data_IF_664096380258
#
_entry.id   IF_664096380258
#
_cell.length_a   1.000
_cell.length_b   1.000
_cell.length_c   1.000
_cell.angle_alpha   90.00
_cell.angle_beta   90.00
_cell.angle_gamma   90.00
#
_symmetry.space_group_name_H-M   'P 1'
#
loop_
_entity.id
_entity.type
_entity.pdbx_description
1 polymer ?
#
# COMPACT_ATOMS: atom_id res chain seq x y z
N UNK A 1 -70.67 1.48 28.38
CA UNK A 1 -71.67 2.56 27.70
C UNK A 1 -71.14 2.11 26.17
N UNK A 2 -72.06 1.70 25.12
CA UNK A 2 -73.96 2.16 24.89
C UNK A 2 -73.20 3.22 23.24
N UNK A 3 -73.88 2.60 22.41
CA UNK A 3 -74.80 2.06 21.84
C UNK A 3 -74.62 1.97 20.16
N UNK A 4 -74.94 0.48 19.20
CA UNK A 4 -76.07 0.20 18.20
C UNK A 4 -76.70 1.24 17.23
N UNK A 5 -76.40 1.35 16.17
CA UNK A 5 -77.59 0.78 15.51
C UNK A 5 -77.13 0.07 14.20
N UNK A 6 -77.38 -1.21 13.41
CA UNK A 6 -79.05 -1.40 13.20
C UNK A 6 -78.64 -2.03 11.48
N UNK A 7 -78.57 -3.17 10.84
CA UNK A 7 -78.55 -3.23 9.59
C UNK A 7 -80.03 -2.84 8.22
N UNK A 8 -79.36 -2.54 7.18
CA UNK A 8 -79.71 -3.61 5.94
C UNK A 8 -79.65 -2.91 4.63
N UNK A 9 -79.30 -4.20 3.93
CA UNK A 9 -79.61 -4.57 2.53
C UNK A 9 -78.75 -3.98 1.64
N UNK A 10 -78.20 -5.17 0.53
CA UNK A 10 -78.33 -5.22 -1.05
C UNK A 10 -78.49 -3.89 -2.08
N UNK A 11 -77.78 -3.65 -2.95
CA UNK A 11 -77.58 -4.03 -4.15
C UNK A 11 -77.04 -3.35 -5.59
N UNK A 12 -76.05 -3.60 -6.00
CA UNK A 12 -74.99 -3.03 -6.91
C UNK A 12 -75.59 -1.63 -7.93
N UNK A 13 -74.01 -1.52 -8.33
CA UNK A 13 -73.91 -0.99 -9.83
C UNK A 13 -72.60 -0.25 -10.01
N UNK A 14 -71.68 -1.24 -10.67
CA UNK A 14 -70.27 -1.04 -11.40
C UNK A 14 -70.29 0.36 -11.79
N UNK A 15 -69.20 1.58 -12.30
CA UNK A 15 -68.42 2.35 -13.50
C UNK A 15 -67.64 1.99 -13.17
N UNK A 16 -66.27 1.87 -14.17
CA UNK A 16 -64.96 1.89 -13.70
C UNK A 16 -64.50 2.24 -15.52
N UNK A 17 -63.78 3.26 -16.25
CA UNK A 17 -62.88 4.24 -15.50
C UNK A 17 -62.80 5.12 -16.79
N UNK A 18 -62.22 6.15 -16.83
CA UNK A 18 -61.40 7.01 -17.75
C UNK A 18 -60.02 6.80 -17.96
N UNK A 19 -59.44 7.19 -19.04
CA UNK A 19 -58.35 6.10 -19.17
C UNK A 19 -57.15 7.50 -19.34
N UNK A 20 -56.37 7.05 -17.70
CA UNK A 20 -55.21 7.89 -17.95
C UNK A 20 -54.43 6.98 -18.81
N UNK A 21 -53.15 7.82 -19.30
CA UNK A 21 -51.84 7.15 -20.23
C UNK A 21 -50.82 7.26 -19.26
N UNK A 22 -50.55 5.38 -18.81
CA UNK A 22 -49.67 5.16 -18.00
C UNK A 22 -48.20 5.44 -18.65
N UNK A 23 -47.57 6.19 -17.95
CA UNK A 23 -46.47 6.63 -18.38
C UNK A 23 -45.52 4.84 -17.88
N UNK A 24 -44.65 4.39 -18.58
CA UNK A 24 -43.76 2.81 -18.38
C UNK A 24 -43.54 3.56 -17.54
N UNK A 25 -44.02 2.24 -16.21
CA UNK A 25 -42.58 2.27 -14.91
C UNK A 25 -41.35 1.65 -15.30
N UNK A 26 -40.46 3.35 -14.71
CA UNK A 26 -39.06 2.74 -15.08
C UNK A 26 -38.35 1.86 -13.39
N UNK A 27 -38.35 1.31 -13.78
CA UNK A 27 -37.33 0.48 -12.30
C UNK A 27 -35.77 0.55 -12.29
N UNK A 28 -35.83 0.87 -11.06
CA UNK A 28 -34.01 0.91 -10.90
C UNK A 28 -33.41 -0.28 -11.38
N UNK A 29 -33.46 -1.61 -12.03
CA UNK A 29 -32.82 -2.52 -12.56
C UNK A 29 -32.67 -2.14 -13.90
N UNK A 30 -33.49 -1.00 -14.69
CA UNK A 30 -34.00 -0.82 -16.05
C UNK A 30 -32.41 0.25 -15.89
N UNK A 31 -32.00 0.79 -15.50
CA UNK A 31 -31.01 1.32 -15.40
C UNK A 31 -29.23 1.41 -14.86
N UNK A 32 -29.54 -0.23 -14.68
CA UNK A 32 -27.94 -1.06 -14.60
C UNK A 32 -27.28 -1.37 -15.58
N UNK A 33 -26.22 -0.41 -15.74
CA UNK A 33 -25.13 -1.09 -16.77
C UNK A 33 -24.89 -2.83 -17.00
N UNK A 34 -25.42 -3.08 -18.28
CA UNK A 34 -24.54 -4.53 -18.21
C UNK A 34 -23.25 -4.96 -18.16
N UNK A 35 -23.04 -5.13 -17.07
CA UNK A 35 -21.93 -5.64 -16.58
C UNK A 35 -21.45 -6.84 -17.32
N UNK A 36 -20.55 -7.02 -17.93
CA UNK A 36 -19.97 -8.60 -19.24
C UNK A 36 -19.39 -9.06 -17.83
N UNK A 37 -19.14 -10.33 -17.13
CA UNK A 37 -18.23 -10.91 -16.24
C UNK A 37 -16.93 -11.35 -16.64
N UNK A 38 -16.88 -11.35 -18.20
CA UNK A 38 -15.21 -11.01 -19.06
C UNK A 38 -14.71 -10.18 -18.38
N UNK A 39 -15.37 -8.77 -18.35
CA UNK A 39 -14.58 -7.69 -17.65
C UNK A 39 -14.04 -7.90 -16.22
N UNK A 40 -14.34 -8.66 -15.92
CA UNK A 40 -13.83 -8.84 -14.49
C UNK A 40 -12.77 -10.30 -13.99
N UNK A 41 -12.86 -11.02 -15.17
CA UNK A 41 -11.94 -12.07 -15.56
C UNK A 41 -10.70 -12.57 -16.20
N UNK A 42 -9.36 -13.11 -16.22
CA UNK A 42 -8.95 -13.19 -16.85
C UNK A 42 -8.72 -14.67 -17.08
N UNK A 43 -9.03 -15.43 -17.74
CA UNK A 43 -8.82 -16.71 -17.61
C UNK A 43 -8.37 -17.92 -18.84
N UNK A 44 -7.40 -18.81 -18.95
CA UNK A 44 -6.93 -19.82 -19.33
C UNK A 44 -6.01 -18.79 -21.19
N UNK A 45 -5.37 -18.01 -20.20
CA UNK A 45 -4.47 -16.44 -21.14
C UNK A 45 -2.98 -17.77 -21.06
N UNK A 46 -2.13 -17.31 -22.52
CA UNK A 46 -0.76 -17.78 -22.62
C UNK A 46 -0.12 -16.85 -23.36
N UNK A 47 0.84 -16.69 -22.80
CA UNK A 47 1.94 -15.71 -23.43
C UNK A 47 1.78 -14.43 -23.84
N UNK A 48 0.35 -13.44 -23.14
CA UNK A 48 -0.02 -12.70 -23.36
C UNK A 48 0.21 -11.50 -22.11
N UNK A 49 0.75 -10.46 -22.25
CA UNK A 49 0.36 -9.23 -21.42
C UNK A 49 -0.99 -8.60 -21.64
N UNK A 50 -1.71 -8.43 -20.25
CA UNK A 50 -2.92 -7.68 -20.12
C UNK A 50 -3.19 -7.01 -19.01
N UNK A 51 -4.32 -6.65 -18.48
CA UNK A 51 -4.66 -5.58 -17.42
C UNK A 51 -6.18 -4.95 -17.75
N UNK A 52 -6.05 -4.29 -16.76
CA UNK A 52 -7.41 -2.69 -16.34
C UNK A 52 -6.37 -1.63 -16.71
N UNK A 53 -7.02 -1.04 -16.73
CA UNK A 53 -6.67 0.83 -16.93
C UNK A 53 -7.82 1.05 -15.85
N UNK A 54 -7.36 2.04 -15.21
CA UNK A 54 -8.05 3.40 -14.05
C UNK A 54 -9.51 3.40 -14.29
N UNK A 55 -10.24 2.99 -13.64
CA UNK A 55 -11.81 2.91 -13.51
C UNK A 55 -12.65 1.99 -13.90
N UNK A 56 -11.36 0.88 -14.50
CA UNK A 56 -12.26 -0.19 -15.30
C UNK A 56 -12.75 -1.41 -14.47
N UNK A 57 -12.16 -1.48 -13.07
CA UNK A 57 -12.83 -2.65 -12.03
C UNK A 57 -13.97 -1.83 -10.99
N UNK A 58 -13.35 -0.66 -10.68
CA UNK A 58 -13.87 0.13 -9.89
C UNK A 58 -14.78 -0.55 -8.38
N UNK A 59 -14.06 -1.66 -8.06
CA UNK A 59 -14.18 -1.96 -6.64
C UNK A 59 -15.08 -3.16 -6.86
N UNK A 60 -14.71 -3.45 -8.26
CA UNK A 60 -16.20 -5.16 -8.09
C UNK A 60 -14.50 -6.11 -7.75
N UNK A 61 -15.53 -7.38 -7.55
CA UNK A 61 -14.40 -8.89 -7.77
C UNK A 61 -13.68 -9.10 -8.63
N UNK A 62 -12.59 -9.32 -9.15
CA UNK A 62 -11.59 -9.74 -9.68
C UNK A 62 -11.14 -10.94 -10.03
N UNK A 63 -11.24 -11.94 -10.62
CA UNK A 63 -10.30 -13.36 -11.30
C UNK A 63 -9.47 -13.92 -11.87
N UNK A 64 -8.60 -13.78 -11.33
CA UNK A 64 -7.60 -14.72 -12.64
C UNK A 64 -6.97 -16.23 -12.21
N UNK A 65 -7.46 -16.89 -13.51
CA UNK A 65 -7.30 -18.88 -13.25
C UNK A 65 -6.65 -19.08 -14.71
N UNK A 66 -5.98 -19.95 -14.50
CA UNK A 66 -5.57 -20.61 -15.27
C UNK A 66 -4.54 -20.31 -16.39
N UNK A 67 -3.70 -19.29 -15.91
CA UNK A 67 -2.94 -18.20 -17.03
C UNK A 67 -1.65 -18.98 -16.84
N UNK A 68 -0.64 -18.43 -17.73
CA UNK A 68 0.47 -19.25 -17.90
C UNK A 68 1.02 -18.17 -18.76
N UNK A 69 2.50 -17.46 -18.06
CA UNK A 69 3.70 -16.98 -18.92
C UNK A 69 3.00 -15.45 -19.11
N UNK A 70 1.69 -15.43 -18.61
CA UNK A 70 1.35 -14.00 -18.52
C UNK A 70 1.82 -12.32 -17.39
N UNK A 71 1.84 -11.82 -18.35
CA UNK A 71 2.25 -10.27 -17.16
C UNK A 71 0.51 -9.57 -17.39
N UNK A 72 -0.32 -9.60 -15.88
CA UNK A 72 -1.10 -9.27 -15.87
C UNK A 72 -0.82 -7.52 -14.96
N UNK A 73 -1.82 -7.10 -15.31
CA UNK A 73 -1.91 -5.26 -15.04
C UNK A 73 -2.87 -5.00 -13.98
N UNK A 74 -3.50 -4.93 -13.17
CA UNK A 74 -4.62 -4.34 -12.60
C UNK A 74 -4.60 -3.23 -12.03
N UNK A 75 -4.73 -1.79 -12.85
CA UNK A 75 -4.34 -0.71 -12.30
C UNK A 75 -5.76 0.30 -11.39
N UNK A 76 -6.75 -0.66 -10.72
CA UNK A 76 -7.31 0.33 -9.96
C UNK A 76 -8.09 -1.07 -8.80
N UNK A 77 -8.70 -0.15 -7.80
CA UNK A 77 -9.13 -0.74 -7.00
C UNK A 77 -10.40 -1.83 -7.16
N UNK A 78 -10.28 -2.95 -6.54
CA UNK A 78 -10.99 -3.92 -6.35
C UNK A 78 -11.49 -4.38 -4.81
N UNK A 79 -12.63 -5.36 -5.07
CA UNK A 79 -13.24 -5.79 -3.86
C UNK A 79 -12.92 -6.58 -3.17
N UNK A 80 -12.43 -8.10 -3.80
CA UNK A 80 -11.33 -8.90 -4.01
C UNK A 80 -11.05 -9.94 -5.17
N UNK A 81 -9.66 -10.20 -4.72
CA UNK A 81 -9.26 -11.06 -5.90
C UNK A 81 -8.76 -12.35 -5.62
N UNK A 82 -9.27 -13.46 -6.40
CA UNK A 82 -8.72 -14.60 -6.50
C UNK A 82 -8.16 -14.86 -7.71
N UNK A 83 -6.54 -15.95 -7.30
CA UNK A 83 -5.52 -16.51 -8.65
C UNK A 83 -5.53 -17.28 -8.25
N UNK A 84 -5.74 -18.38 -9.07
CA UNK A 84 -6.13 -19.91 -8.97
C UNK A 84 -5.12 -20.72 -10.34
N UNK A 85 -4.19 -21.57 -10.00
CA UNK A 85 -3.72 -22.37 -11.49
C UNK A 85 -2.89 -21.88 -12.06
N UNK A 86 -2.47 -20.57 -11.59
CA UNK A 86 -1.23 -19.83 -12.58
C UNK A 86 0.01 -19.89 -12.39
N UNK A 87 0.73 -20.21 -13.77
CA UNK A 87 2.31 -20.84 -13.57
C UNK A 87 2.82 -19.39 -14.39
N UNK A 88 4.26 -19.02 -13.73
CA UNK A 88 5.25 -18.05 -14.33
C UNK A 88 4.45 -16.61 -14.76
N UNK A 89 3.84 -16.28 -13.92
CA UNK A 89 2.83 -15.25 -13.87
C UNK A 89 3.63 -13.81 -13.55
N UNK A 90 3.69 -12.31 -13.65
CA UNK A 90 3.83 -11.50 -13.66
C UNK A 90 2.66 -10.35 -12.68
N UNK A 91 2.44 -10.49 -11.97
CA UNK A 91 0.81 -9.38 -11.16
C UNK A 91 1.23 -8.41 -10.54
N UNK A 92 0.44 -7.28 -11.22
CA UNK A 92 0.02 -5.85 -10.62
C UNK A 92 -1.14 -5.79 -10.15
N UNK A 93 -1.39 -6.10 -8.85
CA UNK A 93 -2.87 -5.65 -8.38
C UNK A 93 -2.97 -4.33 -7.80
N UNK A 94 -3.90 -3.63 -7.99
CA UNK A 94 -3.94 -1.88 -7.37
C UNK A 94 -4.74 -2.60 -6.23
N UNK A 95 -5.39 -1.54 -4.99
CA UNK A 95 -5.57 -1.66 -3.93
C UNK A 95 -6.79 -2.55 -3.83
N UNK A 96 -6.52 -3.42 -2.97
CA UNK A 96 -7.78 -4.47 -2.62
C UNK A 96 -8.50 -4.40 -1.56
N UNK A 97 -10.04 -4.01 -1.44
CA UNK A 97 -10.42 -4.06 -0.05
C UNK A 97 -10.20 -4.66 1.00
N UNK A 98 -10.65 -6.14 0.29
CA UNK A 98 -10.64 -7.23 0.74
C UNK A 98 -9.47 -8.07 1.05
N UNK A 99 -10.06 -9.40 0.23
CA UNK A 99 -8.59 -10.62 0.16
C UNK A 99 -8.05 -10.50 -1.00
N UNK A 100 -7.11 -10.75 -0.73
CA UNK A 100 -6.10 -11.60 -2.15
C UNK A 100 -5.84 -12.84 -1.81
N UNK A 101 -6.35 -14.01 -2.49
CA UNK A 101 -6.42 -15.15 -2.38
C UNK A 101 -5.61 -15.77 -3.85
N UNK A 102 -4.21 -16.32 -3.57
CA UNK A 102 -3.95 -17.04 -4.31
C UNK A 102 -4.25 -18.78 -4.28
N UNK A 103 -4.56 -20.05 -4.96
CA UNK A 103 -4.45 -21.05 -4.58
C UNK A 103 -3.48 -21.37 -5.97
N UNK A 104 -3.30 -22.81 -5.57
CA UNK A 104 -2.28 -23.39 -6.82
C UNK A 104 -1.60 -22.60 -7.69
N UNK A 105 -0.89 -21.71 -7.18
CA UNK A 105 -0.13 -20.88 -8.16
C UNK A 105 1.24 -21.48 -7.94
N UNK A 106 2.04 -20.84 -9.16
CA UNK A 106 3.71 -21.22 -9.20
C UNK A 106 4.36 -20.50 -10.15
N UNK A 107 5.66 -20.16 -9.71
CA UNK A 107 6.36 -19.04 -10.16
C UNK A 107 6.02 -18.25 -10.07
N UNK A 108 5.33 -17.23 -9.70
CA UNK A 108 4.85 -15.75 -9.88
C UNK A 108 5.52 -15.01 -9.34
N UNK A 109 5.66 -13.69 -9.80
CA UNK A 109 5.95 -12.74 -9.20
C UNK A 109 4.88 -11.50 -9.24
N UNK A 110 4.79 -10.84 -8.33
CA UNK A 110 3.38 -9.94 -7.64
C UNK A 110 4.06 -8.65 -6.80
N UNK A 111 3.08 -7.79 -7.10
CA UNK A 111 3.51 -6.40 -6.27
C UNK A 111 1.78 -5.95 -6.33
N UNK A 112 0.80 -5.82 -4.74
CA UNK A 112 0.01 -5.74 -4.79
C UNK A 112 -0.52 -5.21 -3.13
N UNK A 113 -1.50 -4.41 -2.99
CA UNK A 113 -2.19 -3.77 -1.65
C UNK A 113 -3.19 -4.88 -1.22
N UNK A 114 -3.49 -5.18 -0.25
CA UNK A 114 -4.75 -5.81 -0.03
C UNK A 114 -5.04 -5.46 1.75
N UNK A 115 -6.45 -5.91 2.35
CA UNK A 115 -6.80 -5.85 3.84
C UNK A 115 -5.92 -7.10 4.18
N UNK A 116 -6.39 -8.11 3.09
CA UNK A 116 -5.83 -9.51 4.09
C UNK A 116 -5.09 -10.68 2.65
N UNK A 117 -4.31 -11.29 2.85
CA UNK A 117 -3.42 -11.84 2.03
C UNK A 117 -3.59 -13.21 2.62
N UNK A 118 -3.58 -14.03 1.73
CA UNK A 118 -3.79 -15.69 1.64
C UNK A 118 -2.96 -16.51 0.63
N UNK A 119 -2.80 -17.58 0.72
CA UNK A 119 -1.55 -18.34 -0.55
C UNK A 119 -1.96 -19.65 0.28
N UNK A 120 -2.45 -20.60 -0.26
CA UNK A 120 -2.93 -21.89 -0.22
C UNK A 120 -1.58 -22.73 -1.08
N UNK A 121 -1.31 -24.21 -1.51
CA UNK A 121 -0.90 -25.02 -2.17
C UNK A 121 0.11 -24.12 -3.26
N UNK A 122 0.61 -22.68 -2.92
CA UNK A 122 1.89 -22.71 -4.08
C UNK A 122 3.07 -22.85 -3.97
N UNK A 123 3.75 -22.70 -4.85
CA UNK A 123 5.32 -22.34 -4.76
C UNK A 123 5.77 -21.38 -5.48
N UNK A 124 6.98 -21.35 -5.05
CA UNK A 124 8.13 -19.58 -5.51
C UNK A 124 7.26 -18.40 -5.89
N UNK A 125 6.66 -18.37 -4.85
CA UNK A 125 6.10 -16.63 -5.16
C UNK A 125 6.54 -15.87 -4.54
N UNK A 126 6.95 -14.37 -5.30
CA UNK A 126 7.91 -13.61 -4.68
C UNK A 126 7.28 -11.92 -4.82
N UNK A 127 6.97 -11.74 -3.85
CA UNK A 127 5.56 -10.49 -3.33
C UNK A 127 6.13 -9.34 -2.67
N UNK A 128 5.49 -8.15 -3.10
CA UNK A 128 5.85 -7.12 -2.67
C UNK A 128 4.25 -6.93 -2.35
N UNK A 129 4.16 -6.35 -1.19
CA UNK A 129 3.08 -6.56 -0.14
C UNK A 129 2.42 -5.58 0.34
N UNK A 130 1.66 -4.79 0.31
CA UNK A 130 1.30 -3.81 1.10
C UNK A 130 -0.29 -4.63 2.01
N UNK A 131 0.10 -4.91 3.13
CA UNK A 131 -1.52 -5.62 4.07
C UNK A 131 -1.82 -5.28 4.99
N UNK A 132 -2.55 -4.71 5.32
CA UNK A 132 -3.16 -4.28 6.91
C UNK A 132 -3.12 -5.52 7.65
N UNK A 133 -3.67 -6.78 7.53
CA UNK A 133 -3.91 -7.85 8.65
C UNK A 133 -2.12 -8.32 8.04
N UNK A 134 -1.92 -9.33 9.43
CA UNK A 134 -1.11 -10.70 9.04
C UNK A 134 -1.44 -11.29 8.17
N UNK A 135 -0.47 -11.20 7.21
CA UNK A 135 0.08 -12.05 5.73
C UNK A 135 -0.10 -13.56 6.15
N UNK A 136 -0.38 -14.72 5.53
CA UNK A 136 -1.20 -15.89 5.41
C UNK A 136 -0.40 -16.93 5.08
N UNK A 137 0.16 -17.81 5.51
CA UNK A 137 0.33 -18.81 3.99
C UNK A 137 0.13 -20.42 4.64
N UNK A 138 -0.49 -21.12 3.71
CA UNK A 138 -0.74 -22.94 4.28
C UNK A 138 -0.51 -24.00 2.64
N UNK A 139 -0.19 -25.13 3.27
CA UNK A 139 0.42 -25.97 2.20
C UNK A 139 1.89 -25.03 0.93
N UNK A 140 1.95 -24.37 1.53
CA UNK A 140 2.76 -23.55 0.31
C UNK A 140 4.49 -23.31 0.36
N UNK A 141 5.50 -23.19 -0.73
CA UNK A 141 6.83 -23.17 -0.25
C UNK A 141 7.53 -22.36 -1.35
N UNK A 142 8.64 -21.87 -0.68
CA UNK A 142 9.38 -20.77 -0.88
C UNK A 142 8.38 -19.64 -1.09
N UNK A 143 7.89 -18.84 -0.56
CA UNK A 143 7.32 -17.52 -0.98
C UNK A 143 8.17 -16.47 0.16
N UNK A 144 8.58 -15.49 -0.48
CA UNK A 144 9.01 -14.59 -0.49
C UNK A 144 8.50 -13.31 -0.33
N UNK A 145 8.72 -12.50 0.87
CA UNK A 145 7.68 -10.99 0.62
C UNK A 145 8.78 -9.92 0.35
N UNK A 146 8.24 -8.78 0.15
CA UNK A 146 9.00 -7.28 0.00
C UNK A 146 8.13 -6.17 0.41
N UNK A 147 8.47 -5.13 1.47
CA UNK A 147 7.37 -4.29 1.40
C UNK A 147 6.77 -3.64 -0.16
N UNK A 148 5.51 -3.18 -0.43
CA UNK A 148 5.18 -2.71 -1.77
C UNK A 148 5.46 -1.09 -1.80
N UNK A 149 6.42 -1.36 -3.72
CA UNK A 149 7.06 -0.41 -3.90
C UNK A 149 6.33 -0.13 -5.49
N UNK A 150 5.04 0.90 -5.23
CA UNK A 150 4.73 1.20 -6.55
C UNK A 150 4.06 3.05 -6.52
N UNK A 151 4.05 3.43 -8.00
CA UNK A 151 3.24 4.74 -7.84
C UNK A 151 2.70 4.89 -9.29
N UNK A 152 1.69 5.30 -9.13
CA UNK A 152 0.69 6.11 -10.53
C UNK A 152 -0.20 6.90 -9.88
N UNK A 153 -0.67 7.94 -10.77
CA UNK A 153 -1.46 9.29 -10.02
C UNK A 153 -2.39 8.85 -9.58
N UNK A 154 -3.21 7.76 -10.18
CA UNK A 154 -4.67 7.46 -9.64
C UNK A 154 -4.60 6.51 -8.20
N UNK A 155 -3.29 5.87 -7.97
CA UNK A 155 -3.26 4.99 -7.02
C UNK A 155 -3.78 5.60 -5.62
N UNK A 156 -2.99 6.89 -5.45
CA UNK A 156 -3.71 7.11 -3.87
C UNK A 156 -5.02 7.45 -3.41
N UNK A 157 -6.45 8.06 -4.69
CA UNK A 157 -7.60 7.97 -4.60
C UNK A 157 -8.10 6.29 -4.63
N UNK A 158 -7.39 5.37 -5.13
CA UNK A 158 -7.75 4.14 -5.38
C UNK A 158 -7.49 3.14 -3.84
N UNK A 159 -6.41 3.63 -3.17
CA UNK A 159 -6.18 3.30 -1.90
C UNK A 159 -7.33 3.65 -0.73
N UNK A 160 -8.04 5.36 -0.97
CA UNK A 160 -8.85 5.70 -0.30
C UNK A 160 -10.03 4.85 -0.72
N UNK A 161 -10.93 4.84 -1.88
CA UNK A 161 -11.73 3.88 -2.20
C UNK A 161 -11.66 2.44 -1.87
N UNK A 162 -10.47 1.74 -2.00
CA UNK A 162 -10.48 0.51 -1.37
C UNK A 162 -10.40 1.04 0.62
N UNK A 163 -10.31 1.74 0.80
CA UNK A 163 -10.45 2.08 2.44
C UNK A 163 -9.51 1.67 2.82
N UNK A 164 -8.12 1.60 2.47
CA UNK A 164 -7.10 1.27 3.05
C UNK A 164 -6.08 2.23 3.10
N UNK A 165 -5.50 2.19 4.41
CA UNK A 165 -4.78 3.29 5.28
C UNK A 165 -3.07 2.86 4.73
N UNK A 166 -2.25 3.71 4.02
CA UNK A 166 -0.67 3.35 3.06
C UNK A 166 -0.25 3.21 4.50
N UNK A 167 -0.20 3.65 5.62
CA UNK A 167 0.45 3.36 6.88
C UNK A 167 -0.15 2.29 7.39
N UNK A 168 -0.97 1.44 7.29
CA UNK A 168 -1.02 0.08 7.93
C UNK A 168 -0.31 -1.09 7.06
N UNK A 169 0.70 -1.57 7.20
CA UNK A 169 1.40 -2.43 6.51
C UNK A 169 2.28 -3.34 7.16
N UNK A 170 1.36 -4.79 7.54
CA UNK A 170 2.58 -5.81 7.86
C UNK A 170 3.20 -7.51 7.05
N UNK A 171 3.22 -6.57 6.19
CA UNK A 171 3.67 -7.26 4.71
C UNK A 171 5.14 -8.22 5.52
N UNK A 172 5.72 -8.47 6.60
CA UNK A 172 6.91 -9.34 6.96
C UNK A 172 6.63 -10.09 8.23
N UNK A 173 5.14 -9.94 8.71
CA UNK A 173 5.16 -10.96 9.88
C UNK A 173 3.71 -11.89 9.20
N UNK A 174 4.34 -12.42 8.60
CA UNK A 174 3.90 -13.83 8.46
C UNK A 174 3.44 -14.90 9.07
N UNK A 175 2.29 -15.29 9.17
CA UNK A 175 2.16 -16.55 9.86
C UNK A 175 1.61 -17.84 8.74
N UNK A 176 2.52 -19.15 9.35
CA UNK A 176 2.52 -20.43 8.42
C UNK A 176 1.49 -21.07 9.29
N UNK A 177 0.36 -21.70 8.67
CA UNK A 177 -0.58 -22.62 9.01
C UNK A 177 0.26 -24.66 8.91
N UNK A 178 1.40 -24.44 8.22
CA UNK A 178 1.61 -25.31 8.08
C UNK A 178 3.90 -25.48 8.06
N UNK A 179 3.93 -25.09 9.10
CA UNK A 179 5.24 -25.03 8.99
C UNK A 179 5.93 -26.22 9.34
N UNK A 180 6.95 -26.49 8.37
CA UNK A 180 7.46 -28.11 8.30
C UNK A 180 8.78 -27.78 9.45
N UNK A 181 9.12 -28.75 9.98
CA UNK A 181 10.04 -28.68 11.45
C UNK A 181 11.81 -28.37 10.47
N UNK A 182 12.63 -27.75 10.46
CA UNK A 182 14.21 -27.40 10.19
C UNK A 182 13.99 -26.45 8.99
N UNK A 183 12.86 -26.90 8.12
CA UNK A 183 12.58 -25.58 6.60
C UNK A 183 11.87 -24.37 7.00
N UNK A 184 12.00 -23.57 6.09
CA UNK A 184 11.50 -21.91 6.31
C UNK A 184 10.42 -22.23 4.89
N UNK A 185 9.25 -22.00 5.19
CA UNK A 185 8.24 -21.73 3.96
C UNK A 185 8.31 -20.73 3.07
N UNK A 186 8.40 -19.81 4.05
CA UNK A 186 9.08 -18.33 3.60
C UNK A 186 10.60 -17.69 4.38
N UNK A 187 10.55 -16.36 3.23
CA UNK A 187 11.75 -15.36 3.74
C UNK A 187 11.09 -14.56 3.24
N UNK A 188 11.67 -13.51 3.54
CA UNK A 188 12.05 -11.87 3.18
C UNK A 188 13.23 -11.71 1.64
N UNK A 189 12.51 -11.29 0.60
CA UNK A 189 13.55 -10.77 -0.55
C UNK A 189 14.30 -9.86 -0.04
N UNK A 190 15.52 -9.96 -0.61
CA UNK A 190 16.74 -8.96 0.08
C UNK A 190 16.32 -7.47 -0.30
N UNK A 191 17.00 -6.68 0.71
CA UNK A 191 16.91 -5.26 0.76
C UNK A 191 16.58 -4.14 -0.38
N UNK A 192 17.50 -4.99 -1.13
CA UNK A 192 18.21 -3.69 -2.33
C UNK A 192 17.05 -4.80 -3.42
N UNK A 193 16.44 -5.51 -3.56
CA UNK A 193 15.92 -6.16 -4.44
C UNK A 193 15.37 -5.13 -5.49
N UNK A 194 15.76 -5.14 -6.88
CA UNK A 194 14.82 -4.17 -7.86
C UNK A 194 13.34 -4.67 -8.02
N UNK A 195 12.78 -3.53 -7.79
CA UNK A 195 10.90 -3.98 -8.08
C UNK A 195 11.10 -4.47 -9.72
N UNK A 196 11.66 -4.04 -10.24
CA UNK A 196 11.39 -3.90 -11.83
C UNK A 196 12.27 -5.40 -12.59
N UNK A 197 12.92 -6.16 -11.61
CA UNK A 197 13.30 -7.50 -11.97
C UNK A 197 12.43 -8.21 -11.42
N UNK A 198 11.33 -8.22 -11.16
CA UNK A 198 10.70 -9.15 -10.44
C UNK A 198 9.35 -8.25 -11.11
N UNK A 199 8.51 -7.46 -11.10
CA UNK A 199 7.71 -7.26 -11.51
C UNK A 199 7.77 -5.87 -12.96
N UNK A 200 8.55 -6.04 -14.24
CA UNK A 200 8.23 -5.35 -14.78
C UNK A 200 7.91 -4.32 -15.18
N UNK A 201 7.67 -2.91 -15.67
CA UNK A 201 6.30 -2.47 -16.26
C UNK A 201 5.78 -2.68 -17.51
N UNK A 202 4.31 -2.34 -17.93
CA UNK A 202 3.67 -2.76 -18.82
C UNK A 202 4.25 -2.64 -20.11
N UNK A 203 4.53 -3.25 -21.02
CA UNK A 203 5.12 -2.80 -22.79
C UNK A 203 4.19 -2.42 -23.74
N UNK A 204 2.59 -2.57 -23.52
CA UNK A 204 1.76 -2.93 -24.16
C UNK A 204 0.89 -1.12 -24.60
N UNK A 205 0.67 -0.58 -25.79
CA UNK A 205 0.50 1.00 -25.79
C UNK A 205 -0.69 1.17 -24.79
N UNK A 206 -1.37 0.18 -24.96
CA UNK A 206 -2.65 0.32 -23.56
C UNK A 206 -2.26 0.54 -22.57
N UNK A 207 -1.53 -0.04 -21.81
CA UNK A 207 -1.22 -0.03 -20.15
C UNK A 207 0.05 1.04 -19.68
N UNK A 208 0.79 1.86 -21.13
CA UNK A 208 1.64 2.56 -21.27
C UNK A 208 0.96 4.07 -20.59
N UNK A 209 0.11 3.83 -20.40
CA UNK A 209 -1.25 5.35 -20.32
C UNK A 209 -0.71 5.41 -19.07
N UNK A 210 -0.39 4.32 -18.28
CA UNK A 210 -0.19 4.82 -16.47
C UNK A 210 1.03 4.91 -16.08
N UNK A 211 1.50 6.16 -15.85
CA UNK A 211 2.49 6.74 -15.16
C UNK A 211 3.10 6.25 -14.49
N UNK A 212 3.62 4.77 -14.57
CA UNK A 212 4.54 4.34 -13.76
C UNK A 212 5.68 4.84 -12.91
N UNK A 213 5.73 4.90 -11.43
CA UNK A 213 7.24 4.53 -10.90
C UNK A 213 7.20 3.65 -10.05
N UNK A 214 8.67 2.72 -9.99
CA UNK A 214 9.26 1.89 -9.07
C UNK A 214 10.22 2.17 -7.81
N UNK A 215 10.15 3.30 -8.03
CA UNK A 215 11.20 4.39 -7.02
C UNK A 215 10.86 4.10 -5.82
N UNK A 216 11.64 4.28 -4.69
CA UNK A 216 11.42 3.73 -3.21
C UNK A 216 10.58 5.62 -3.03
N UNK A 217 11.33 6.35 -3.08
CA UNK A 217 10.87 7.93 -2.46
C UNK A 217 10.00 8.17 -3.15
N UNK A 218 9.00 7.64 -4.43
CA UNK A 218 8.16 7.76 -4.71
C UNK A 218 6.89 6.84 -4.49
N UNK A 219 6.80 5.82 -4.15
CA UNK A 219 5.98 4.73 -3.75
C UNK A 219 4.90 5.45 -2.74
N UNK A 220 3.31 4.75 -2.90
CA UNK A 220 2.40 5.40 -2.43
C UNK A 220 2.75 4.75 -0.89
N UNK A 221 3.02 3.35 -0.56
CA UNK A 221 3.69 3.14 0.47
C UNK A 221 4.68 3.14 0.73
N UNK A 222 4.75 4.04 2.43
CA UNK A 222 6.19 4.30 2.79
C UNK A 222 7.06 3.09 2.30
N UNK A 223 8.60 2.75 2.07
CA UNK A 223 8.86 1.52 2.52
C UNK A 223 9.25 1.14 3.72
N UNK A 224 8.96 0.04 4.76
CA UNK A 224 9.49 -0.32 5.82
C UNK A 224 9.73 -1.37 5.76
N UNK A 225 10.73 -1.56 6.64
CA UNK A 225 11.93 -2.39 7.12
C UNK A 225 11.42 -3.80 7.74
N UNK A 226 9.89 -3.52 8.41
CA UNK A 226 9.07 -4.93 9.30
C UNK A 226 10.29 -5.20 10.30
N UNK A 227 10.17 -6.39 9.88
CA UNK A 227 10.59 -7.73 10.69
C UNK A 227 11.97 -8.29 10.56
N UNK A 228 12.55 -7.09 9.38
CA UNK A 228 14.30 -7.79 9.00
C UNK A 228 14.95 -6.83 9.98
N UNK A 229 16.65 -7.91 10.28
CA UNK A 229 17.28 -7.28 11.47
C UNK A 229 17.93 -6.43 11.03
N UNK A 230 17.54 -5.87 12.95
CA UNK A 230 18.05 -4.34 12.92
C UNK A 230 19.38 -4.08 13.56
N UNK A 231 20.26 -3.17 13.12
CA UNK A 231 21.39 -2.87 13.52
C UNK A 231 21.50 -2.17 15.17
N UNK A 232 20.50 -1.89 15.07
CA UNK A 232 20.26 -1.34 16.49
C UNK A 232 19.06 -1.59 17.24
N UNK A 233 19.54 -1.43 18.87
CA UNK A 233 18.04 -1.65 19.73
C UNK A 233 17.37 -0.52 20.26
N UNK A 234 17.79 0.82 19.83
CA UNK A 234 16.87 1.74 19.42
C UNK A 234 15.68 2.05 18.86
N UNK A 235 14.82 3.10 19.35
CA UNK A 235 13.53 3.15 18.84
C UNK A 235 13.35 4.56 19.15
N UNK A 236 12.48 5.00 18.22
CA UNK A 236 12.13 6.99 18.20
C UNK A 236 10.37 6.39 17.96
N UNK A 237 9.13 6.93 18.45
CA UNK A 237 7.68 6.53 18.23
C UNK A 237 7.67 8.37 18.13
N UNK A 238 6.78 8.54 16.38
CA UNK A 238 6.95 9.57 16.09
C UNK A 238 5.29 9.19 16.23
N UNK A 239 4.32 10.42 17.03
CA UNK A 239 2.57 10.06 16.55
C UNK A 239 2.10 11.88 15.72
N UNK A 240 1.74 11.54 14.62
CA UNK A 240 1.13 12.87 14.20
C UNK A 240 -0.78 12.67 14.27
N UNK A 241 -1.03 13.66 14.74
CA UNK A 241 -2.38 13.70 15.22
C UNK A 241 -3.19 14.14 13.75
N UNK A 242 -4.49 13.96 13.18
CA UNK A 242 -5.40 14.64 12.32
C UNK A 242 -5.35 15.50 11.98
N UNK A 243 -5.30 15.57 10.68
CA UNK A 243 -5.63 17.41 9.78
C UNK A 243 -4.69 16.93 8.46
N UNK A 244 -4.89 18.28 7.71
CA UNK A 244 -5.27 18.51 6.26
C UNK A 244 -3.49 17.90 5.81
N UNK A 245 -2.45 18.30 6.51
CA UNK A 245 -0.99 18.06 6.05
C UNK A 245 -0.39 17.14 7.07
N UNK A 246 -1.05 16.07 7.65
CA UNK A 246 -0.71 15.10 8.48
C UNK A 246 0.13 14.05 7.58
N UNK A 247 -0.60 13.62 6.16
CA UNK A 247 0.01 12.67 5.29
C UNK A 247 1.36 13.31 4.79
N UNK A 248 0.98 14.97 4.43
CA UNK A 248 2.71 15.20 4.02
C UNK A 248 3.61 15.41 4.93
N UNK A 249 3.21 15.84 5.86
CA UNK A 249 4.25 15.59 7.20
C UNK A 249 4.69 14.85 7.38
N UNK A 250 4.31 13.45 7.41
CA UNK A 250 4.22 12.15 7.74
C UNK A 250 5.46 11.51 6.75
N UNK A 251 5.02 12.03 5.56
CA UNK A 251 5.95 11.41 4.11
C UNK A 251 7.13 12.39 4.53
N UNK A 252 7.06 13.47 4.61
CA UNK A 252 8.14 14.63 4.77
C UNK A 252 9.29 14.06 5.53
N UNK A 253 8.93 14.04 6.56
CA UNK A 253 9.98 13.31 8.16
C UNK A 253 10.74 12.14 7.66
N UNK A 254 9.84 10.67 6.78
CA UNK A 254 10.02 9.92 6.49
C UNK A 254 11.18 10.30 5.70
N UNK A 255 11.52 10.77 4.63
CA UNK A 255 12.42 10.74 3.66
C UNK A 255 13.47 12.11 4.60
N UNK A 256 13.53 13.03 5.14
CA UNK A 256 14.01 13.45 5.85
C UNK A 256 14.91 12.35 6.74
N UNK A 257 14.26 11.58 7.75
CA UNK A 257 15.22 10.45 8.20
C UNK A 257 15.39 9.95 7.44
N UNK A 258 15.34 9.32 6.34
CA UNK A 258 16.60 8.56 5.45
C UNK A 258 17.52 9.32 5.15
N UNK A 259 17.30 10.39 4.77
CA UNK A 259 18.58 11.53 4.30
C UNK A 259 19.82 11.55 4.92
N UNK A 260 20.37 11.14 4.71
CA UNK A 260 22.02 11.27 5.46
C UNK A 260 22.30 11.25 6.92
N UNK A 261 22.32 9.76 7.21
CA UNK A 261 22.53 9.77 8.88
C UNK A 261 23.18 9.69 10.18
N UNK A 262 24.19 11.04 9.22
CA UNK A 262 25.32 11.57 9.96
C UNK A 262 25.84 12.58 9.83
N UNK A 263 25.16 13.50 8.81
CA UNK A 263 25.54 14.79 8.59
C UNK A 263 23.95 15.69 7.99
N UNK A 264 24.36 16.80 8.69
CA UNK A 264 23.46 18.20 8.03
C UNK A 264 24.65 18.87 7.21
N UNK A 265 24.12 19.08 6.41
CA UNK A 265 25.23 20.09 5.26
C UNK A 265 24.46 20.93 4.60
N UNK A 266 24.67 22.58 4.16
CA UNK A 266 24.26 23.43 3.47
C UNK A 266 22.17 24.00 3.72
N UNK A 267 22.12 23.83 4.86
CA UNK A 267 20.83 23.82 4.96
C UNK A 267 20.66 25.49 5.09
N UNK A 268 19.38 25.68 5.09
CA UNK A 268 19.16 27.39 4.97
C UNK A 268 17.65 27.69 5.61
N UNK A 269 17.22 28.39 6.50
CA UNK A 269 15.88 28.40 7.11
C UNK A 269 14.81 27.28 7.32
N UNK A 270 15.00 26.51 7.86
CA UNK A 270 14.52 24.62 8.07
C UNK A 270 14.72 24.41 9.53
N UNK A 271 13.74 23.45 9.98
CA UNK A 271 13.93 22.77 11.10
C UNK A 271 14.23 21.01 10.87
N UNK A 272 15.08 20.52 11.12
CA UNK A 272 15.44 19.54 11.15
C UNK A 272 16.33 18.53 12.20
N UNK A 273 16.05 17.26 12.46
CA UNK A 273 16.29 16.53 13.23
C UNK A 273 16.83 14.87 12.72
N UNK A 274 17.60 14.32 13.54
CA UNK A 274 17.60 13.11 13.86
C UNK A 274 16.97 12.22 14.98
N UNK A 275 16.17 11.36 14.82
CA UNK A 275 16.04 10.50 16.31
C UNK A 275 16.42 9.57 16.65
N UNK A 276 16.06 9.31 18.10
CA UNK A 276 16.79 8.39 18.26
C UNK A 276 17.40 6.53 17.26
N UNK A 277 18.50 5.76 17.42
CA UNK A 277 19.18 4.67 16.71
C UNK A 277 19.38 5.59 15.55
N UNK A 278 19.25 6.32 14.57
CA UNK A 278 19.84 6.81 13.33
C UNK A 278 21.61 7.55 13.29
N UNK A 279 21.56 7.67 14.63
CA UNK A 279 23.32 8.21 14.70
C UNK A 279 23.83 6.85 15.03
N UNK A 280 22.95 6.73 16.50
CA UNK A 280 23.64 5.28 16.98
C UNK A 280 24.78 5.22 17.78
N UNK A 281 25.49 6.18 18.10
CA UNK A 281 27.09 6.53 18.40
C UNK A 281 28.20 6.36 17.67
N UNK A 282 27.54 6.90 16.05
CA UNK A 282 28.58 7.48 15.18
C UNK A 282 28.84 8.62 15.23
N UNK A 283 29.63 9.61 14.42
CA UNK A 283 30.26 11.01 14.33
C UNK A 283 29.32 11.80 13.68
N UNK A 284 28.74 12.92 13.79
CA UNK A 284 27.90 13.68 13.54
C UNK A 284 28.43 14.78 12.65
N UNK A 285 28.25 15.03 11.81
CA UNK A 285 28.71 16.83 10.92
C UNK A 285 27.35 17.28 10.62
N UNK A 286 27.26 19.09 11.31
CA UNK A 286 27.14 19.68 10.76
C UNK A 286 27.15 21.28 10.78
N UNK A 287 27.28 20.93 9.19
CA UNK A 287 28.09 22.06 8.28
C UNK A 287 27.49 23.26 7.38
N UNK A 288 28.20 24.06 7.44
CA UNK A 288 27.40 25.31 6.34
C UNK A 288 25.69 25.86 6.37
N UNK A 289 25.56 25.60 7.58
CA UNK A 289 23.85 25.92 7.92
C UNK A 289 23.66 27.36 8.13
N UNK A 290 22.47 27.87 7.94
CA UNK A 290 21.82 29.21 8.02
C UNK A 290 20.48 29.46 8.48
N UNK A 291 20.11 30.01 9.74
CA UNK A 291 18.97 30.17 10.22
C UNK A 291 18.17 28.95 10.74
N UNK A 292 19.01 27.75 10.70
CA UNK A 292 18.20 26.39 11.22
C UNK A 292 17.89 26.27 12.70
N UNK A 293 17.00 25.72 13.01
CA UNK A 293 16.83 24.50 13.99
C UNK A 293 17.05 23.26 14.08
N UNK A 294 17.92 22.79 14.28
CA UNK A 294 18.50 21.38 14.23
C UNK A 294 18.73 20.39 15.39
N UNK A 295 18.08 19.16 15.52
CA UNK A 295 17.26 18.44 16.61
C UNK A 295 18.05 17.01 16.41
N UNK A 296 19.08 17.03 17.51
CA UNK A 296 19.90 15.12 17.05
C UNK A 296 19.23 14.51 18.58
N UNK A 297 18.30 14.14 18.67
CA UNK A 297 17.55 13.50 19.94
C UNK A 297 18.13 11.80 19.86
N UNK A 298 19.39 11.84 18.94
CA UNK A 298 20.25 10.28 19.85
C UNK A 298 21.88 10.62 20.22
N UNK A 299 22.42 9.41 20.40
CA UNK A 299 23.80 9.44 21.25
C UNK A 299 24.66 9.73 19.68
N UNK A 300 25.41 9.85 19.97
CA UNK A 300 26.74 10.58 19.22
C UNK A 300 28.01 9.71 19.69
N UNK A 301 28.90 9.60 19.26
CA UNK A 301 30.21 9.29 19.44
C UNK A 301 30.92 11.21 19.87
N UNK A 302 30.98 11.57 18.98
CA UNK A 302 31.53 12.81 18.95
C UNK A 302 30.70 13.79 17.57
N UNK A 303 30.34 14.63 18.04
CA UNK A 303 29.50 16.15 16.92
C UNK A 303 30.59 17.27 16.19
N UNK A 304 30.42 17.67 15.15
CA UNK A 304 30.93 18.84 15.03
C UNK A 304 30.48 19.22 14.08
N UNK A 305 30.13 20.99 14.35
CA UNK A 305 29.40 21.95 14.14
C UNK A 305 30.32 23.02 13.21
N UNK A 306 30.15 23.40 11.94
CA UNK A 306 31.34 24.26 11.55
C UNK A 306 30.28 24.71 10.83
N UNK A 307 31.36 26.45 10.33
CA UNK A 307 30.54 27.89 9.89
C UNK A 307 28.68 27.64 9.52
N UNK A 308 28.48 27.36 10.97
CA UNK A 308 26.66 27.52 11.28
C UNK A 308 26.37 28.87 11.63
N UNK A 309 24.98 29.55 11.04
CA UNK A 309 24.65 31.13 11.32
C UNK A 309 23.49 31.19 11.66
N UNK A 310 23.34 31.58 13.10
CA UNK A 310 21.66 32.04 13.72
C UNK A 310 21.07 30.19 13.68
N UNK A 311 21.81 29.35 14.02
CA UNK A 311 21.36 28.16 14.30
C UNK A 311 21.35 27.75 15.79
N UNK A 312 19.69 27.56 16.11
CA UNK A 312 19.64 26.46 17.31
C UNK A 312 19.80 25.22 17.35
N UNK A 313 20.92 24.68 18.18
CA UNK A 313 21.08 23.27 17.65
C UNK A 313 20.92 22.47 19.18
N UNK A 314 20.39 21.78 19.17
CA UNK A 314 20.12 20.50 20.16
C UNK A 314 20.33 19.31 20.23
N UNK A 315 21.69 18.97 20.47
CA UNK A 315 22.34 17.49 20.69
C UNK A 315 21.79 16.54 22.20
N UNK A 316 21.44 15.40 21.94
CA UNK A 316 21.16 14.00 22.76
C UNK A 316 22.58 14.13 23.09
N UNK A 317 22.43 12.60 23.97
CA UNK A 317 23.91 12.33 24.56
C UNK A 317 24.82 12.23 23.53
N UNK A 318 26.26 12.90 23.45
CA UNK A 318 27.69 12.45 23.40
C UNK A 318 27.94 12.20 23.88
N UNK A 319 29.24 11.03 23.81
CA UNK A 319 30.28 9.98 24.38
C UNK A 319 31.49 10.67 24.75
N UNK A 320 31.76 11.54 22.85
CA UNK A 320 33.25 12.17 23.27
C UNK A 320 33.28 13.80 23.20
N UNK A 321 33.31 13.99 22.20
CA UNK A 321 33.47 15.95 22.20
C UNK A 321 32.45 16.45 21.36
N UNK A 322 32.11 17.45 21.53
CA UNK A 322 31.22 18.58 20.76
C UNK A 322 32.37 19.16 20.00
N UNK A 323 32.65 19.77 19.11
CA UNK A 323 33.14 20.57 18.40
C UNK A 323 32.29 21.49 17.34
N UNK A 324 33.11 22.78 18.31
CA UNK A 324 31.98 24.52 17.63
C UNK A 324 33.35 24.77 16.41
N UNK A 325 33.24 25.13 15.04
CA UNK A 325 34.13 25.86 14.04
C UNK A 325 33.31 26.89 13.52
N UNK A 326 33.71 28.20 13.54
CA UNK A 326 33.38 29.09 12.46
C UNK A 326 31.90 29.39 12.86
N UNK A 327 31.14 29.15 13.84
CA UNK A 327 30.39 29.30 13.81
C UNK A 327 30.13 31.12 14.60
N UNK A 328 28.95 31.43 14.13
CA UNK A 328 28.42 33.13 14.29
C UNK A 328 26.89 33.01 15.02
N UNK A 329 26.67 33.66 15.93
CA UNK A 329 25.64 34.08 16.43
C UNK A 329 24.67 34.95 15.13
#
# INVERSE_FOLDING_TARGET
MGCFFSKRRKAEKESQPEDEEVQPKQYSWDQREKVDLKDYMFSGLKDVTVGRLPGKVAGQQFLIQDCENCNIYIFDHSATVTIDDCTNCVIFLGPVKGSVFFRNCRDCKCALACQQFRVRDCRKLEVFLCCATQPIIESSTNIKFSCFQWYYPELAFQFKDAGLSIFNNTWSSIHDFTPVSGERNWSLLPEDAVVQDHVPLPTTEELKAVRISTEASRSIVPVSRGQRQKSSDESCLVVLFAGDYTIANARKLIDEVDLKDYMFSGLKDVTVGRLPGKVAGQQFLIQDCENCNIYIFDHSATVTIDDCTNCVIFLGPVKGSVFFRNCRD
#
